data_IF_392275903480
#
_entry.id   IF_392275903480
#
_cell.length_a   1.000
_cell.length_b   1.000
_cell.length_c   1.000
_cell.angle_alpha   90.00
_cell.angle_beta   90.00
_cell.angle_gamma   90.00
#
_symmetry.space_group_name_H-M   'P 1'
#
loop_
_entity.id
_entity.type
_entity.pdbx_description
1 polymer ?
#
# COMPACT_ATOMS: atom_id res chain seq x y z
N UNK A 1 -19.44 -38.04 -52.90
CA UNK A 1 -18.52 -37.64 -53.27
C UNK A 1 -18.89 -35.51 -52.50
N UNK A 2 -18.08 -35.02 -51.60
CA UNK A 2 -18.61 -33.88 -51.04
C UNK A 2 -19.91 -34.15 -50.66
N UNK A 3 -19.67 -33.93 -49.10
CA UNK A 3 -20.36 -33.53 -47.96
C UNK A 3 -19.94 -34.29 -46.78
N UNK A 4 -19.31 -33.38 -46.14
CA UNK A 4 -18.55 -34.12 -44.60
C UNK A 4 -17.45 -33.52 -44.27
N UNK A 5 -17.34 -32.01 -43.99
CA UNK A 5 -16.12 -31.58 -43.37
C UNK A 5 -16.45 -30.51 -42.89
N UNK A 6 -17.37 -30.35 -41.26
CA UNK A 6 -18.46 -29.11 -41.33
C UNK A 6 -18.64 -29.16 -39.72
N UNK A 7 -18.58 -30.08 -39.32
CA UNK A 7 -18.73 -30.03 -37.88
C UNK A 7 -17.64 -30.40 -36.88
N UNK A 8 -16.75 -29.92 -36.86
CA UNK A 8 -15.63 -29.71 -36.08
C UNK A 8 -14.57 -28.15 -35.79
N UNK A 9 -15.88 -27.12 -35.67
CA UNK A 9 -15.58 -25.82 -35.20
C UNK A 9 -16.94 -25.38 -34.41
N UNK A 10 -17.19 -26.81 -33.17
CA UNK A 10 -17.43 -25.97 -32.08
C UNK A 10 -16.41 -24.82 -31.71
N UNK A 11 -16.95 -23.57 -31.85
CA UNK A 11 -16.24 -22.66 -31.09
C UNK A 11 -16.77 -22.71 -29.78
N UNK A 12 -15.68 -23.28 -29.16
CA UNK A 12 -15.55 -22.97 -27.39
C UNK A 12 -15.68 -21.08 -27.29
N UNK A 13 -17.32 -20.78 -27.55
CA UNK A 13 -17.45 -19.46 -27.37
C UNK A 13 -17.40 -19.36 -25.54
N UNK A 14 -16.02 -19.41 -25.45
CA UNK A 14 -15.57 -18.68 -23.85
C UNK A 14 -16.84 -17.56 -24.07
N UNK A 15 -17.20 -17.77 -23.00
CA UNK A 15 -18.35 -16.54 -22.97
C UNK A 15 -17.33 -15.87 -21.94
N UNK A 16 -16.67 -15.20 -22.06
CA UNK A 16 -16.47 -13.97 -21.59
C UNK A 16 -17.23 -13.13 -20.82
N UNK A 17 -17.96 -14.03 -19.37
CA UNK A 17 -18.52 -13.55 -18.78
C UNK A 17 -18.39 -12.35 -17.58
N UNK A 18 -18.39 -10.52 -18.67
CA UNK A 18 -18.22 -9.23 -18.20
C UNK A 18 -18.58 -9.38 -16.96
N UNK A 19 -17.65 -9.33 -16.00
CA UNK A 19 -17.72 -9.33 -14.79
C UNK A 19 -18.65 -7.61 -14.18
N UNK A 20 -19.80 -7.90 -13.61
CA UNK A 20 -20.67 -6.82 -13.13
C UNK A 20 -19.50 -5.61 -12.85
N UNK A 21 -19.69 -4.50 -12.82
CA UNK A 21 -19.10 -3.28 -12.23
C UNK A 21 -19.09 -3.10 -10.50
N UNK A 22 -20.17 -4.31 -10.46
CA UNK A 22 -20.70 -3.80 -8.77
C UNK A 22 -19.19 -5.59 -7.83
N UNK A 23 -18.61 -6.03 -9.41
CA UNK A 23 -17.90 -6.66 -8.67
C UNK A 23 -16.18 -7.04 -9.03
N UNK A 24 -16.12 -5.72 -9.62
CA UNK A 24 -15.01 -5.19 -9.61
C UNK A 24 -14.03 -4.21 -8.12
N UNK A 25 -13.23 -5.45 -7.56
CA UNK A 25 -12.88 -4.80 -6.26
C UNK A 25 -11.70 -3.89 -6.64
N UNK A 26 -11.78 -2.63 -5.42
CA UNK A 26 -10.61 -1.51 -5.61
C UNK A 26 -10.41 -1.52 -3.98
N UNK A 27 -9.40 -1.90 -3.95
CA UNK A 27 -8.74 -1.74 -2.52
C UNK A 27 -7.08 -1.31 -2.65
N UNK A 28 -6.54 -0.91 -1.12
CA UNK A 28 -5.35 -0.32 -1.11
C UNK A 28 -4.99 0.57 -0.20
N UNK A 29 -3.47 0.84 -0.39
CA UNK A 29 -3.02 2.09 0.71
C UNK A 29 -1.77 2.33 0.15
N UNK A 30 -1.51 3.58 1.06
CA UNK A 30 -0.36 4.40 0.70
C UNK A 30 -0.04 5.66 1.86
N UNK A 31 0.84 6.26 1.48
CA UNK A 31 1.35 7.71 2.34
C UNK A 31 1.22 7.37 3.84
N UNK A 32 0.73 8.29 4.63
CA UNK A 32 0.45 8.01 5.81
C UNK A 32 -0.41 7.30 6.57
N UNK A 33 -0.04 5.81 6.77
CA UNK A 33 -0.91 4.58 6.32
C UNK A 33 -2.40 4.47 5.94
N UNK A 34 -3.04 5.53 4.93
CA UNK A 34 -4.04 5.38 4.59
C UNK A 34 -4.56 4.23 3.68
N UNK A 35 -5.35 4.05 3.94
CA UNK A 35 -6.00 2.84 3.54
C UNK A 35 -7.59 2.84 2.66
N UNK A 36 -7.87 2.72 1.63
CA UNK A 36 -9.45 2.33 1.22
C UNK A 36 -9.61 0.53 1.11
N UNK A 37 -10.54 0.52 1.70
CA UNK A 37 -10.80 -1.11 2.12
C UNK A 37 -12.11 -1.53 1.18
N UNK A 38 -12.46 -2.54 0.85
CA UNK A 38 -13.81 -3.37 0.12
C UNK A 38 -15.19 -2.22 0.39
N UNK A 39 -15.83 -1.51 -0.25
CA UNK A 39 -16.59 -1.12 -0.01
C UNK A 39 -16.45 0.32 -0.48
N UNK A 40 -15.38 0.77 0.28
CA UNK A 40 -15.10 2.46 -0.53
C UNK A 40 -15.48 2.90 1.05
N UNK A 41 -14.84 2.16 1.60
CA UNK A 41 -15.06 2.97 3.16
C UNK A 41 -13.14 3.25 3.68
N UNK A 42 -12.79 4.39 3.94
CA UNK A 42 -11.78 4.75 3.98
C UNK A 42 -10.77 4.85 5.42
N UNK A 43 -9.76 4.39 5.63
CA UNK A 43 -9.10 4.60 7.27
C UNK A 43 -7.95 4.63 6.99
N UNK A 44 -7.25 5.83 8.22
CA UNK A 44 -6.14 6.39 8.74
C UNK A 44 -5.23 5.06 9.41
N UNK A 45 -4.29 4.48 9.52
CA UNK A 45 -3.64 3.63 10.89
C UNK A 45 -2.20 4.19 11.02
N UNK A 46 -1.71 4.90 12.28
CA UNK A 46 -0.47 5.64 12.67
C UNK A 46 -0.18 4.30 13.66
N UNK A 47 0.28 2.83 13.03
CA UNK A 47 1.06 1.54 13.97
C UNK A 47 1.83 1.38 13.62
N UNK A 48 2.79 0.95 14.08
CA UNK A 48 4.25 0.53 13.77
C UNK A 48 3.94 -0.88 14.13
N UNK A 49 3.87 -2.04 12.65
CA UNK A 49 3.82 -3.54 12.92
C UNK A 49 3.80 -3.62 11.72
N UNK A 50 3.81 -5.02 10.98
CA UNK A 50 3.28 -5.87 9.67
C UNK A 50 1.78 -6.25 10.09
N UNK A 51 1.22 -5.58 8.73
CA UNK A 51 -0.36 -5.98 8.73
C UNK A 51 -0.67 -6.89 7.50
N UNK A 52 -1.20 -7.98 8.17
CA UNK A 52 -1.67 -8.97 6.76
C UNK A 52 -3.40 -7.80 5.91
N UNK A 53 -2.81 -7.29 4.89
CA UNK A 53 -3.52 -6.44 4.21
C UNK A 53 -5.26 -7.15 3.49
N UNK A 54 -4.78 -8.63 3.12
CA UNK A 54 -5.12 -9.60 2.39
C UNK A 54 -4.29 -11.08 2.47
N UNK A 55 -5.29 -11.75 2.72
CA UNK A 55 -5.22 -13.41 2.30
C UNK A 55 -5.88 -14.50 1.98
N UNK A 56 -5.52 -15.56 1.26
CA UNK A 56 -6.94 -16.53 1.17
C UNK A 56 -6.00 -17.06 -0.51
N UNK A 57 -7.25 -17.44 -1.35
CA UNK A 57 -6.65 -17.86 -2.69
C UNK A 57 -6.89 -17.31 -3.79
N UNK A 58 -6.27 -17.30 -4.97
CA UNK A 58 -6.45 -16.28 -5.84
C UNK A 58 -6.09 -17.38 -7.53
N UNK A 59 -7.16 -17.55 -8.01
CA UNK A 59 -6.90 -18.50 -9.62
C UNK A 59 -6.19 -19.76 -8.79
N UNK A 60 -6.70 -20.18 -7.82
CA UNK A 60 -6.29 -21.54 -7.27
C UNK A 60 -4.75 -21.30 -6.79
N UNK A 61 -4.24 -20.36 -6.22
CA UNK A 61 -3.21 -20.03 -5.66
C UNK A 61 -3.39 -19.74 -4.31
N UNK A 62 -2.16 -20.06 -3.46
CA UNK A 62 -2.36 -19.26 -1.95
C UNK A 62 -1.89 -17.55 -2.25
N UNK A 63 -2.30 -16.83 -1.58
CA UNK A 63 -2.32 -15.34 -1.82
C UNK A 63 -2.48 -14.60 -0.64
N UNK A 64 -0.98 -13.63 -0.01
CA UNK A 64 -1.13 -12.99 0.95
C UNK A 64 -0.62 -11.44 0.46
N UNK A 65 -0.81 -10.86 1.23
CA UNK A 65 -0.26 -9.35 0.62
C UNK A 65 0.06 -8.52 2.41
N UNK A 66 0.96 -8.63 2.37
CA UNK A 66 1.33 -7.98 3.51
C UNK A 66 1.79 -6.34 3.56
N UNK A 67 1.38 -5.58 4.26
CA UNK A 67 2.32 -4.22 4.62
C UNK A 67 3.07 -4.21 5.65
N UNK A 68 4.35 -3.39 5.94
CA UNK A 68 5.21 -3.45 7.31
C UNK A 68 5.30 -2.01 7.12
N UNK A 69 5.00 -0.95 8.65
CA UNK A 69 4.70 0.51 9.13
C UNK A 69 6.00 0.53 9.55
N UNK A 70 6.68 1.68 9.24
CA UNK A 70 7.37 2.28 9.87
C UNK A 70 7.33 3.60 10.40
N UNK A 71 8.56 4.37 11.52
CA UNK A 71 8.79 5.60 11.79
C UNK A 71 9.75 5.95 10.82
N UNK A 72 9.39 7.48 9.92
CA UNK A 72 10.61 7.79 9.64
C UNK A 72 12.06 7.95 10.12
N UNK A 73 13.27 7.58 9.63
CA UNK A 73 14.69 7.55 10.23
C UNK A 73 15.53 8.52 9.54
N UNK A 74 14.81 9.73 8.26
CA UNK A 74 15.19 10.61 8.01
C UNK A 74 14.46 12.00 8.87
N UNK A 75 15.21 12.50 10.11
CA UNK A 75 14.68 13.50 10.82
C UNK A 75 14.52 14.65 9.44
N UNK A 76 15.11 14.95 8.35
CA UNK A 76 15.17 16.23 7.67
C UNK A 76 13.85 16.35 6.93
N UNK A 77 13.39 15.08 6.44
CA UNK A 77 12.25 14.88 5.87
C UNK A 77 10.83 14.98 6.54
N UNK A 78 11.04 14.37 8.03
CA UNK A 78 9.94 14.28 8.84
C UNK A 78 10.19 15.41 10.05
N UNK A 79 9.65 16.28 10.14
CA UNK A 79 10.40 17.66 10.95
C UNK A 79 9.37 16.89 12.67
N UNK A 80 10.59 16.21 13.29
CA UNK A 80 10.63 16.11 14.50
C UNK A 80 8.92 15.61 15.11
N UNK A 81 7.94 15.30 14.09
CA UNK A 81 6.63 14.49 14.09
C UNK A 81 7.12 13.03 14.48
N UNK A 82 6.47 12.60 15.71
CA UNK A 82 6.86 12.08 16.55
C UNK A 82 5.38 10.60 16.12
N UNK A 83 4.74 11.69 15.53
CA UNK A 83 3.38 10.83 15.78
C UNK A 83 2.77 10.60 14.11
N UNK A 84 4.00 9.72 13.10
CA UNK A 84 3.79 9.43 12.00
C UNK A 84 4.73 8.20 11.46
N UNK A 85 3.90 7.55 10.49
CA UNK A 85 4.20 6.53 10.01
C UNK A 85 4.29 5.85 8.42
N UNK A 86 4.73 5.32 7.85
CA UNK A 86 4.56 4.79 6.86
C UNK A 86 4.64 3.63 6.60
N UNK A 87 3.59 3.01 5.36
CA UNK A 87 4.31 1.89 4.60
C UNK A 87 6.04 1.86 3.40
N UNK A 88 6.68 1.24 4.24
CA UNK A 88 8.07 0.92 4.16
C UNK A 88 8.35 -0.09 3.09
N UNK A 89 7.39 -1.47 3.36
CA UNK A 89 7.81 -2.28 2.02
C UNK A 89 6.74 -2.79 1.74
N UNK A 90 5.91 -3.77 1.31
CA UNK A 90 5.09 -4.64 0.40
C UNK A 90 5.55 -5.94 0.60
N UNK A 91 4.98 -6.96 0.81
CA UNK A 91 5.38 -8.22 0.54
C UNK A 91 3.96 -8.87 -0.06
N UNK A 92 4.13 -9.66 -0.73
CA UNK A 92 2.90 -10.25 -1.79
C UNK A 92 3.36 -11.63 -2.07
N UNK A 93 2.57 -12.79 -1.84
CA UNK A 93 2.75 -13.88 -1.50
C UNK A 93 1.71 -14.64 -2.83
N UNK A 94 2.64 -14.99 -4.06
CA UNK A 94 1.61 -15.74 -5.19
C UNK A 94 2.10 -16.78 -5.49
N UNK A 95 1.12 -18.03 -4.73
CA UNK A 95 1.58 -19.39 -4.60
C UNK A 95 3.01 -19.51 -3.64
N UNK A 96 4.24 -20.13 -4.34
CA UNK A 96 5.34 -20.77 -4.01
C UNK A 96 6.41 -18.99 -4.45
N UNK A 97 5.85 -17.76 -4.98
CA UNK A 97 6.79 -16.81 -5.34
C UNK A 97 6.62 -15.73 -3.92
N UNK A 98 7.24 -15.30 -3.85
CA UNK A 98 7.41 -14.18 -3.09
C UNK A 98 7.85 -13.04 -3.26
N UNK A 99 7.15 -11.63 -3.69
CA UNK A 99 7.43 -10.56 -3.89
C UNK A 99 7.51 -9.41 -2.89
N UNK A 100 8.62 -8.68 -2.54
CA UNK A 100 9.08 -7.83 -1.90
C UNK A 100 9.31 -6.42 -2.53
N UNK A 101 8.61 -5.41 -2.21
CA UNK A 101 8.77 -3.88 -2.43
C UNK A 101 9.56 -2.79 -1.57
N UNK A 102 10.60 -2.39 -1.20
CA UNK A 102 11.16 -1.86 -0.57
C UNK A 102 11.02 -0.14 -0.84
N UNK A 103 10.38 0.67 -0.33
CA UNK A 103 10.15 2.17 -0.62
C UNK A 103 11.57 2.95 -0.97
N UNK A 104 12.47 2.58 0.27
CA UNK A 104 13.80 3.59 -0.16
C UNK A 104 14.76 3.24 -1.15
N UNK A 105 14.68 2.27 -2.17
CA UNK A 105 15.08 1.96 -3.15
C UNK A 105 14.72 1.66 -4.04
N UNK A 106 13.08 1.52 -4.22
CA UNK A 106 12.04 1.56 -5.33
C UNK A 106 12.32 -0.29 -5.69
N UNK A 107 13.19 -1.07 -5.26
CA UNK A 107 13.22 -2.39 -5.81
C UNK A 107 12.62 -3.30 -5.63
N UNK A 108 12.26 -3.70 -6.16
CA UNK A 108 11.02 -5.00 -6.39
C UNK A 108 11.78 -6.39 -6.75
N UNK A 109 11.96 -7.27 -5.42
CA UNK A 109 12.59 -8.52 -5.53
C UNK A 109 11.52 -9.81 -5.24
N UNK A 110 12.05 -10.53 -5.95
CA UNK A 110 11.20 -12.21 -6.03
C UNK A 110 12.09 -13.31 -5.42
N UNK A 111 11.65 -13.69 -4.37
CA UNK A 111 12.40 -14.97 -3.24
C UNK A 111 13.76 -14.46 -3.01
N UNK A 112 13.79 -13.43 -2.63
CA UNK A 112 15.27 -12.79 -2.26
C UNK A 112 16.09 -12.58 -3.58
N UNK A 113 15.66 -12.85 -4.75
CA UNK A 113 16.39 -12.55 -5.76
C UNK A 113 15.62 -10.97 -6.68
N UNK A 114 16.92 -9.93 -6.81
CA UNK A 114 16.25 -8.85 -7.50
C UNK A 114 15.78 -8.88 -8.82
N UNK A 115 14.41 -8.18 -8.88
CA UNK A 115 14.32 -8.34 -10.73
C UNK A 115 14.87 -7.84 -11.84
N UNK A 116 15.41 -6.61 -11.24
CA UNK A 116 16.36 -5.82 -12.18
C UNK A 116 17.80 -6.04 -12.18
N UNK A 117 18.15 -7.67 -11.52
CA UNK A 117 19.70 -8.12 -11.84
C UNK A 117 19.66 -9.38 -11.97
N UNK A 118 18.61 -9.84 -12.12
CA UNK A 118 18.38 -11.26 -13.12
C UNK A 118 18.44 -11.65 -14.66
N UNK A 119 18.84 -12.69 -14.61
CA UNK A 119 19.10 -12.80 -16.42
C UNK A 119 17.63 -13.09 -17.41
N UNK A 120 16.84 -12.39 -16.55
CA UNK A 120 15.36 -12.67 -17.10
C UNK A 120 14.70 -11.19 -17.82
N UNK A 121 15.18 -10.64 -17.86
CA UNK A 121 14.85 -8.90 -18.50
C UNK A 121 15.57 -9.04 -19.94
N UNK A 122 14.16 -9.32 -21.20
CA UNK A 122 14.49 -8.65 -22.75
C UNK A 122 14.02 -7.04 -21.89
N UNK A 123 14.70 -6.04 -22.20
CA UNK A 123 14.53 -4.39 -22.47
C UNK A 123 14.22 -4.45 -23.49
N UNK A 124 13.31 -4.33 -23.94
CA UNK A 124 12.14 -3.57 -25.07
C UNK A 124 11.77 -2.12 -24.24
N UNK A 125 12.72 -1.01 -24.70
CA UNK A 125 12.46 0.46 -24.47
C UNK A 125 11.42 0.97 -25.53
N UNK A 126 9.87 0.99 -24.76
CA UNK A 126 8.81 1.43 -25.36
C UNK A 126 8.64 2.83 -24.55
N UNK A 127 8.40 3.95 -25.24
CA UNK A 127 8.19 5.22 -24.73
C UNK A 127 6.85 5.38 -24.76
N UNK A 128 5.17 5.83 -24.30
CA UNK A 128 4.10 5.74 -24.18
C UNK A 128 3.99 7.16 -25.31
N UNK A 129 3.05 7.86 -25.82
CA UNK A 129 2.12 8.91 -25.91
C UNK A 129 2.60 9.97 -25.43
N UNK A 130 2.89 9.83 -24.27
CA UNK A 130 3.08 10.93 -22.67
C UNK A 130 4.33 11.10 -22.81
N UNK A 131 5.57 10.69 -23.60
CA UNK A 131 7.15 10.30 -23.26
C UNK A 131 7.55 9.79 -22.44
N UNK A 132 6.69 8.92 -21.90
CA UNK A 132 7.38 8.23 -20.38
C UNK A 132 7.85 6.60 -21.05
N UNK A 133 8.77 6.16 -20.18
CA UNK A 133 9.83 5.23 -20.37
C UNK A 133 9.07 4.08 -19.66
N UNK A 134 8.94 3.20 -20.77
CA UNK A 134 8.50 2.16 -20.21
C UNK A 134 9.09 0.64 -20.39
N UNK A 135 9.28 0.55 -19.09
CA UNK A 135 10.29 -0.76 -19.41
C UNK A 135 9.52 -2.22 -18.84
N UNK A 136 9.18 -3.23 -20.34
CA UNK A 136 8.20 -4.14 -19.70
C UNK A 136 9.12 -5.36 -19.76
N UNK A 137 9.19 -5.48 -18.44
CA UNK A 137 9.87 -6.84 -18.02
C UNK A 137 9.25 -8.02 -18.11
N UNK A 138 9.57 -9.14 -19.22
CA UNK A 138 9.04 -10.64 -19.28
C UNK A 138 9.79 -11.17 -18.60
N UNK A 139 9.29 -11.61 -17.41
CA UNK A 139 10.08 -12.97 -16.33
C UNK A 139 9.89 -14.36 -17.35
N UNK A 140 11.30 -14.52 -17.76
CA UNK A 140 10.83 -16.00 -18.48
C UNK A 140 10.68 -17.17 -18.14
N UNK A 141 9.42 -17.21 -18.85
CA UNK A 141 8.75 -18.61 -19.39
C UNK A 141 8.62 -19.71 -18.37
N UNK A 142 9.62 -20.25 -17.55
CA UNK A 142 9.21 -21.29 -16.61
C UNK A 142 8.28 -21.17 -15.59
N UNK A 143 7.83 -20.20 -15.29
CA UNK A 143 6.78 -19.63 -14.47
C UNK A 143 5.72 -18.38 -15.40
N UNK A 144 6.20 -18.28 -16.54
CA UNK A 144 5.30 -17.14 -16.59
C UNK A 144 3.66 -17.84 -17.21
N UNK A 145 3.37 -18.06 -16.88
CA UNK A 145 1.56 -19.08 -17.08
C UNK A 145 0.23 -18.09 -16.48
N UNK A 146 1.15 -18.05 -15.45
CA UNK A 146 -0.08 -17.68 -14.13
C UNK A 146 -0.02 -15.89 -13.93
N UNK A 147 1.41 -14.86 -14.00
CA UNK A 147 1.35 -13.28 -14.18
C UNK A 147 1.98 -12.90 -14.63
N UNK A 148 2.38 -12.01 -14.96
CA UNK A 148 2.96 -10.92 -15.94
C UNK A 148 3.35 -9.75 -15.02
N UNK A 149 4.63 -9.18 -14.90
CA UNK A 149 5.24 -7.91 -14.06
C UNK A 149 5.48 -7.05 -15.26
N UNK A 150 5.00 -5.88 -15.64
CA UNK A 150 5.76 -4.55 -15.61
C UNK A 150 6.69 -3.68 -14.88
N UNK A 151 7.45 -3.03 -14.86
CA UNK A 151 8.21 -1.55 -14.56
C UNK A 151 8.05 -0.75 -15.18
N UNK A 152 7.26 0.36 -14.69
CA UNK A 152 7.58 1.78 -15.25
C UNK A 152 8.24 2.64 -14.19
N UNK A 153 8.92 4.01 -15.29
CA UNK A 153 9.58 4.71 -14.36
C UNK A 153 8.93 5.56 -14.34
N UNK A 154 8.05 6.37 -13.51
CA UNK A 154 7.30 7.29 -13.77
C UNK A 154 8.18 8.91 -12.92
N UNK A 155 8.21 9.92 -13.40
CA UNK A 155 8.41 11.29 -13.00
C UNK A 155 9.80 11.30 -12.69
N UNK A 156 10.75 11.79 -13.53
CA UNK A 156 12.34 12.07 -13.41
C UNK A 156 12.91 11.01 -12.28
N UNK A 157 12.60 9.85 -12.92
CA UNK A 157 13.35 8.30 -11.46
C UNK A 157 12.71 8.93 -9.85
N UNK A 158 11.84 9.69 -9.75
CA UNK A 158 11.60 9.78 -8.65
C UNK A 158 10.51 8.67 -8.01
N UNK A 159 9.63 8.43 -9.00
CA UNK A 159 8.97 6.90 -8.65
C UNK A 159 8.92 6.14 -9.55
N UNK A 160 8.92 4.60 -9.02
CA UNK A 160 8.67 3.58 -9.56
C UNK A 160 7.41 2.39 -9.33
N UNK A 161 7.16 2.25 -10.57
CA UNK A 161 5.42 1.53 -10.46
C UNK A 161 5.87 -0.20 -10.75
N UNK A 162 5.55 -0.95 -10.44
CA UNK A 162 5.36 -2.55 -10.28
C UNK A 162 3.68 -2.74 -10.83
N UNK A 163 3.24 -3.15 -11.72
CA UNK A 163 1.98 -3.98 -12.09
C UNK A 163 2.33 -5.34 -12.55
N UNK A 164 1.38 -5.77 -11.65
CA UNK A 164 1.42 -7.71 -11.47
C UNK A 164 0.03 -7.70 -12.38
N UNK A 165 0.03 -8.09 -13.40
CA UNK A 165 -1.30 -8.24 -14.15
C UNK A 165 -1.34 -10.26 -14.21
N UNK A 166 -2.96 -10.90 -13.97
CA UNK A 166 -2.96 -12.57 -14.25
C UNK A 166 -3.16 -12.91 -15.55
N UNK A 167 -2.37 -14.01 -15.38
CA UNK A 167 -2.97 -14.44 -17.07
C UNK A 167 -4.43 -15.01 -17.28
N UNK A 168 -4.67 -15.37 -16.47
CA UNK A 168 -6.40 -15.89 -15.84
C UNK A 168 -7.46 -14.91 -16.22
N UNK A 169 -6.64 -13.52 -16.22
CA UNK A 169 -7.79 -12.71 -16.12
C UNK A 169 -7.43 -11.25 -16.31
N UNK A 170 -7.36 -10.67 -17.43
CA UNK A 170 -6.74 -9.67 -17.92
C UNK A 170 -7.07 -8.21 -17.34
N UNK A 171 -7.93 -8.51 -16.53
CA UNK A 171 -8.61 -7.12 -15.91
C UNK A 171 -8.02 -7.25 -14.45
N UNK A 172 -7.21 -8.33 -13.47
CA UNK A 172 -7.42 -8.47 -12.25
C UNK A 172 -5.46 -7.87 -12.27
N UNK A 173 -5.23 -6.56 -11.87
CA UNK A 173 -4.23 -5.96 -11.51
C UNK A 173 -3.64 -5.71 -9.91
N UNK A 174 -2.38 -6.00 -9.81
CA UNK A 174 -1.31 -5.29 -8.39
C UNK A 174 -0.86 -3.99 -8.97
N UNK A 175 -1.06 -2.95 -8.58
CA UNK A 175 0.12 -1.69 -8.79
C UNK A 175 0.84 -1.65 -7.58
N UNK A 176 1.92 -1.76 -7.48
CA UNK A 176 2.72 -1.05 -6.56
C UNK A 176 3.95 0.09 -7.18
N UNK A 177 3.91 0.90 -6.25
CA UNK A 177 4.46 2.16 -6.47
C UNK A 177 5.29 2.60 -5.50
N UNK A 178 6.33 3.04 -5.40
CA UNK A 178 7.46 3.52 -4.75
C UNK A 178 7.91 4.70 -5.16
N UNK A 179 7.55 5.77 -4.02
CA UNK A 179 8.15 7.57 -4.06
C UNK A 179 9.73 7.07 -3.39
N UNK A 180 10.45 7.84 -4.48
CA UNK A 180 12.31 7.04 -3.78
C UNK A 180 12.39 8.80 -2.42
N UNK A 181 11.96 9.47 -3.25
CA UNK A 181 12.44 10.43 -2.57
C UNK A 181 12.14 11.02 -0.67
N UNK A 182 10.50 10.49 -0.57
CA UNK A 182 10.02 10.02 0.82
C UNK A 182 9.51 8.83 1.21
N UNK A 183 10.88 7.82 0.80
CA UNK A 183 10.65 6.47 1.19
C UNK A 183 9.45 5.88 1.05
N UNK A 184 8.01 6.36 0.44
CA UNK A 184 6.89 6.07 0.17
C UNK A 184 6.12 5.11 -0.69
N UNK A 185 5.32 4.05 0.11
CA UNK A 185 5.12 2.95 -0.90
C UNK A 185 3.30 3.10 -0.89
N UNK A 186 2.78 2.78 -2.36
CA UNK A 186 1.29 3.08 -2.35
C UNK A 186 1.04 1.73 -3.35
N UNK A 187 0.02 1.05 -2.98
CA UNK A 187 -0.28 -0.34 -3.23
C UNK A 187 -1.88 -0.10 -3.69
N UNK A 188 -2.25 -0.83 -4.88
CA UNK A 188 -3.65 -0.86 -5.11
C UNK A 188 -3.91 -2.09 -6.18
N UNK A 189 -4.99 -2.48 -5.42
CA UNK A 189 -5.80 -4.25 -6.07
C UNK A 189 -6.87 -3.58 -6.78
N UNK A 190 -6.82 -4.00 -8.38
CA UNK A 190 -8.06 -3.84 -8.64
C UNK A 190 -8.50 -5.02 -9.88
N UNK A 191 -9.90 -5.11 -10.08
CA UNK A 191 -9.97 -6.58 -10.73
C UNK A 191 -11.44 -7.36 -10.08
N UNK A 192 -11.81 -8.63 -10.63
CA UNK A 192 -12.80 -9.76 -10.68
C UNK A 192 -11.49 -10.75 -9.32
N UNK A 193 -10.19 -10.48 -9.56
CA UNK A 193 -10.15 -11.68 -8.85
C UNK A 193 -10.66 -13.14 -8.81
N UNK A 194 -11.48 -13.33 -9.68
CA UNK A 194 -12.08 -14.79 -9.78
C UNK A 194 -13.77 -15.28 -9.01
N UNK A 195 -13.28 -16.27 -8.36
CA UNK A 195 -14.04 -16.75 -7.24
C UNK A 195 -13.41 -16.74 -5.96
N UNK A 196 -12.45 -15.43 -5.85
CA UNK A 196 -11.49 -15.28 -4.93
C UNK A 196 -12.47 -15.52 -3.06
N UNK A 197 -11.67 -15.88 -2.45
CA UNK A 197 -11.51 -15.93 -0.61
C UNK A 197 -10.90 -14.88 0.16
N UNK A 198 -10.93 -13.94 -0.22
CA UNK A 198 -10.03 -13.02 0.11
C UNK A 198 -10.38 -12.32 1.79
N UNK A 199 -9.68 -12.45 2.64
CA UNK A 199 -9.97 -11.44 4.02
C UNK A 199 -8.97 -10.64 4.51
N UNK A 200 -8.38 -9.89 4.92
CA UNK A 200 -7.89 -9.04 5.62
C UNK A 200 -7.93 -7.53 6.29
N UNK A 201 -7.31 -6.86 6.59
CA UNK A 201 -6.97 -5.55 6.80
C UNK A 201 -7.86 -4.84 5.95
N UNK A 202 -7.71 -4.66 4.10
CA UNK A 202 -8.77 -4.41 3.54
C UNK A 202 -10.05 -4.79 3.45
N UNK A 203 -10.52 -5.62 4.15
CA UNK A 203 -12.06 -6.26 4.05
C UNK A 203 -12.01 -7.47 3.82
N UNK A 204 -13.30 -8.67 3.67
CA UNK A 204 -13.73 -9.51 3.52
C UNK A 204 -14.01 -9.46 2.10
N UNK A 205 -13.61 -10.12 1.12
CA UNK A 205 -14.20 -10.69 -0.52
C UNK A 205 -15.38 -10.96 -0.57
N UNK A 206 -16.19 -11.83 0.50
CA UNK A 206 -17.72 -12.18 0.47
C UNK A 206 -18.31 -11.57 0.75
N UNK A 207 -18.20 -10.70 2.16
CA UNK A 207 -19.49 -9.91 2.92
C UNK A 207 -18.64 -8.50 2.58
N UNK A 208 -19.51 -7.90 3.60
CA UNK A 208 -19.68 -6.42 3.93
C UNK A 208 -19.88 -6.26 5.17
N UNK A 209 -18.82 -5.21 5.45
CA UNK A 209 -17.79 -4.77 6.96
C UNK A 209 -16.85 -5.53 7.19
N UNK A 210 -15.89 -5.14 8.16
CA UNK A 210 -14.88 -5.49 8.99
C UNK A 210 -14.82 -6.93 9.95
N UNK A 211 -14.55 -7.98 9.19
CA UNK A 211 -14.29 -8.67 10.05
C UNK A 211 -12.74 -8.90 10.73
N UNK A 212 -13.18 -9.93 11.89
CA UNK A 212 -11.87 -10.75 12.75
C UNK A 212 -11.28 -11.97 12.05
N UNK A 213 -10.52 -12.48 11.82
CA UNK A 213 -9.97 -13.73 11.23
C UNK A 213 -10.93 -14.74 11.81
N UNK A 214 -11.35 -14.80 12.91
CA UNK A 214 -12.08 -16.33 13.24
C UNK A 214 -13.68 -15.84 12.64
N UNK A 215 -13.85 -14.86 12.00
CA UNK A 215 -14.86 -14.50 11.25
C UNK A 215 -16.15 -13.40 11.54
N UNK A 216 -15.56 -13.01 12.93
CA UNK A 216 -16.38 -11.88 13.93
C UNK A 216 -16.48 -10.45 12.95
N UNK A 217 -17.89 -10.55 13.04
CA UNK A 217 -18.28 -8.68 12.40
C UNK A 217 -17.77 -7.71 13.55
N UNK A 218 -16.55 -7.25 13.44
CA UNK A 218 -16.38 -6.01 14.13
C UNK A 218 -17.04 -4.38 14.24
N UNK A 219 -17.56 -4.39 13.00
CA UNK A 219 -17.74 -3.18 12.23
C UNK A 219 -18.36 -3.10 11.04
N UNK A 220 -19.72 -2.76 10.91
CA UNK A 220 -19.97 -2.74 9.47
C UNK A 220 -19.77 -1.60 8.31
N UNK A 221 -18.78 -0.41 9.30
CA UNK A 221 -18.36 0.47 8.13
C UNK A 221 -16.84 0.97 8.89
N UNK A 222 -15.78 1.30 8.66
CA UNK A 222 -14.59 1.97 9.23
C UNK A 222 -14.82 2.85 10.19
N UNK A 223 -15.86 3.92 9.94
CA UNK A 223 -15.91 4.96 11.36
C UNK A 223 -16.67 4.05 12.68
N UNK A 224 -17.25 2.95 12.33
CA UNK A 224 -17.44 2.53 14.20
C UNK A 224 -16.54 1.99 14.48
N UNK A 225 -15.37 1.45 13.81
CA UNK A 225 -14.33 0.42 14.04
C UNK A 225 -13.21 0.94 15.24
N UNK A 226 -13.08 0.30 16.51
CA UNK A 226 -11.62 0.16 17.12
C UNK A 226 -10.87 0.29 16.03
N UNK A 227 -9.83 1.03 15.98
CA UNK A 227 -8.92 0.91 14.87
C UNK A 227 -7.75 0.24 15.56
N UNK A 228 -7.45 0.52 16.85
CA UNK A 228 -6.20 -0.53 17.10
C UNK A 228 -6.53 -1.91 17.28
N UNK A 229 -7.97 -2.23 17.78
CA UNK A 229 -8.31 -3.72 17.94
C UNK A 229 -8.49 -4.23 16.52
N UNK A 230 -8.71 -3.56 15.36
CA UNK A 230 -8.74 -3.75 14.06
C UNK A 230 -7.55 -4.29 13.65
N UNK A 231 -6.70 -3.04 13.41
CA UNK A 231 -5.20 -3.41 13.32
C UNK A 231 -4.59 -4.34 13.60
N UNK A 232 -4.61 -4.36 15.26
CA UNK A 232 -3.88 -5.65 16.21
C UNK A 232 -4.43 -7.22 15.79
N UNK A 233 -5.99 -7.06 15.04
CA UNK A 233 -6.46 -8.20 14.74
C UNK A 233 -5.48 -8.52 13.57
N UNK A 234 -5.16 -8.00 12.78
CA UNK A 234 -4.57 -8.38 11.48
C UNK A 234 -2.99 -8.31 11.45
N UNK A 235 -3.00 -7.74 12.66
CA UNK A 235 -1.21 -8.04 12.63
C UNK A 235 -0.90 -9.28 12.30
N UNK A 236 0.12 -9.41 11.58
CA UNK A 236 1.01 -10.89 10.89
C UNK A 236 1.62 -11.73 12.14
N UNK A 237 1.23 -12.55 12.26
CA UNK A 237 1.43 -13.53 13.65
C UNK A 237 2.37 -14.40 13.13
N UNK A 238 3.05 -15.21 14.18
CA UNK A 238 4.16 -15.75 13.69
C UNK A 238 4.34 -17.26 12.89
N UNK A 239 2.64 -17.64 13.21
CA UNK A 239 2.23 -18.89 12.10
C UNK A 239 2.15 -18.66 10.43
N UNK A 240 2.08 -17.31 10.39
CA UNK A 240 2.29 -17.02 9.18
C UNK A 240 3.15 -16.60 8.09
N UNK A 241 3.56 -16.82 6.63
CA UNK A 241 4.49 -16.59 6.49
C UNK A 241 5.05 -14.99 6.28
N UNK A 242 6.30 -15.04 6.53
CA UNK A 242 7.49 -14.27 6.54
C UNK A 242 7.66 -13.71 5.06
N UNK A 243 6.62 -12.59 4.60
CA UNK A 243 7.09 -11.68 3.45
C UNK A 243 8.41 -11.13 3.11
N UNK A 244 8.67 -10.92 4.18
CA UNK A 244 10.06 -9.65 4.26
C UNK A 244 10.84 -10.69 4.86
N UNK A 245 12.11 -9.83 4.42
CA UNK A 245 13.66 -10.36 4.38
C UNK A 245 14.38 -10.20 6.06
N UNK A 246 13.91 -9.17 6.84
CA UNK A 246 13.84 -8.81 7.85
C UNK A 246 13.27 -9.58 9.06
N UNK A 247 13.87 -10.38 9.83
CA UNK A 247 12.72 -11.07 11.08
C UNK A 247 13.26 -10.73 12.13
N UNK A 248 14.02 -9.67 12.08
CA UNK A 248 14.25 -9.17 13.45
C UNK A 248 13.13 -7.82 13.72
N UNK A 249 12.82 -7.20 12.52
CA UNK A 249 11.66 -5.83 12.54
C UNK A 249 10.76 -5.94 13.97
N UNK A 250 10.91 -4.78 14.30
CA UNK A 250 10.14 -4.76 15.77
C UNK A 250 9.09 -3.41 15.74
N UNK A 251 7.75 -3.39 16.00
CA UNK A 251 7.24 -4.91 16.93
C UNK A 251 6.21 -5.81 16.29
N UNK A 252 6.79 -7.06 16.57
CA UNK A 252 5.91 -8.35 15.61
C UNK A 252 5.56 -9.16 16.43
N UNK A 253 4.15 -9.87 16.32
CA UNK A 253 3.74 -11.19 17.55
C UNK A 253 4.89 -12.35 17.29
N UNK A 254 4.83 -13.17 18.41
CA UNK A 254 4.19 -13.02 19.57
C UNK A 254 4.24 -12.06 20.38
N UNK A 255 5.50 -11.48 20.55
CA UNK A 255 6.35 -10.72 21.21
C UNK A 255 5.58 -9.47 21.77
N UNK A 256 4.97 -8.63 20.73
CA UNK A 256 4.70 -7.36 20.88
C UNK A 256 3.55 -7.26 20.34
N UNK A 257 2.01 -6.86 20.79
CA UNK A 257 1.10 -5.73 19.80
C UNK A 257 1.78 -4.34 19.02
N UNK A 258 1.13 -4.64 17.90
CA UNK A 258 1.46 -3.09 17.00
C UNK A 258 1.74 -1.90 17.98
N UNK A 259 2.75 -1.04 17.65
CA UNK A 259 2.20 0.05 18.82
C UNK A 259 1.96 1.53 17.62
N UNK A 260 0.89 1.90 18.49
CA UNK A 260 0.42 3.09 17.72
C UNK A 260 1.33 4.33 18.28
N UNK A 261 0.67 5.68 17.35
CA UNK A 261 1.68 6.44 17.54
C UNK A 261 1.28 7.55 18.58
N UNK A 262 -0.21 7.91 18.53
CA UNK A 262 -1.02 8.95 19.36
C UNK A 262 -0.90 8.36 21.02
N UNK A 263 -0.68 6.85 21.04
CA UNK A 263 -0.67 6.52 22.50
C UNK A 263 0.29 6.68 23.19
N UNK A 264 1.52 7.32 22.36
CA UNK A 264 2.46 7.25 23.18
C UNK A 264 2.79 8.86 23.42
N UNK A 265 2.30 9.69 23.47
CA UNK A 265 1.79 11.17 23.78
C UNK A 265 1.10 11.36 25.48
N UNK A 266 0.22 10.11 25.43
CA UNK A 266 -0.32 10.13 27.03
C UNK A 266 0.35 9.62 27.65
N UNK A 267 1.44 9.37 28.00
CA UNK A 267 2.21 8.22 28.43
C UNK A 267 3.40 9.15 29.71
N UNK A 268 3.73 9.60 28.92
CA UNK A 268 4.70 11.04 29.66
C UNK A 268 4.37 11.79 30.24
N UNK A 269 2.74 12.06 30.68
CA UNK A 269 2.21 12.73 31.52
C UNK A 269 1.92 11.81 32.53
N UNK A 270 1.57 10.64 32.77
CA UNK A 270 1.60 9.48 33.31
C UNK A 270 3.02 8.63 34.81
N UNK A 271 4.07 9.44 34.08
CA UNK A 271 5.11 8.63 34.80
C UNK A 271 6.03 9.80 35.47
N UNK A 272 5.33 11.07 36.57
CA UNK A 272 6.55 11.39 37.20
C UNK A 272 6.80 11.47 38.35
N UNK A 273 6.72 10.12 38.67
CA UNK A 273 7.30 9.24 40.13
C UNK A 273 8.76 8.39 39.72
N UNK A 274 9.53 8.99 39.11
CA UNK A 274 11.02 8.27 39.61
C UNK A 274 11.76 7.66 38.35
N UNK A 275 12.10 7.89 37.39
CA UNK A 275 13.72 8.15 37.11
C UNK A 275 13.99 8.83 35.59
N UNK A 276 14.58 10.07 35.41
CA UNK A 276 14.55 10.77 34.13
C UNK A 276 16.24 10.53 33.28
N UNK A 277 15.86 9.38 32.82
CA UNK A 277 16.58 9.29 32.05
C UNK A 277 17.12 10.45 30.75
N UNK A 278 17.82 11.48 31.05
CA UNK A 278 17.96 12.76 30.28
C UNK A 278 18.59 12.68 29.18
N UNK A 279 17.66 12.88 27.68
CA UNK A 279 17.62 12.82 26.25
C UNK A 279 18.33 14.31 26.64
N UNK A 280 19.57 14.45 26.30
CA UNK A 280 19.90 16.01 26.19
C UNK A 280 19.46 16.85 25.04
N UNK A 281 18.36 17.05 24.78
CA UNK A 281 18.05 18.04 23.40
C UNK A 281 18.80 19.10 23.52
N UNK A 282 19.64 19.21 22.54
CA UNK A 282 21.04 20.42 21.89
C UNK A 282 19.71 21.95 21.98
N UNK A 283 20.08 22.32 23.28
CA UNK A 283 19.37 23.86 23.34
C UNK A 283 20.26 24.66 22.21
N UNK A 284 19.61 24.75 20.89
CA UNK A 284 21.12 25.40 19.83
C UNK A 284 19.97 25.99 19.31
N UNK A 285 18.60 26.10 18.99
CA UNK A 285 17.48 26.98 18.16
C UNK A 285 17.35 28.30 19.05
N UNK A 286 17.56 29.25 17.81
CA UNK A 286 17.18 30.69 18.21
C UNK A 286 15.26 30.78 18.17
N UNK A 287 15.17 31.42 19.86
CA UNK A 287 13.70 31.17 19.38
C UNK A 287 12.88 32.32 18.38
N UNK A 288 12.32 32.09 17.38
CA UNK A 288 11.48 32.43 16.71
C UNK A 288 10.53 33.16 17.67
N UNK A 289 9.81 33.86 17.54
CA UNK A 289 8.35 34.30 17.91
C UNK A 289 7.31 32.99 17.62
N UNK A 290 6.84 32.80 19.01
CA UNK A 290 5.76 31.71 18.79
C UNK A 290 4.54 31.88 17.47
N UNK A 291 4.77 33.36 17.21
CA UNK A 291 3.74 33.95 16.28
C UNK A 291 4.20 33.86 14.87
N UNK A 292 5.36 33.61 14.95
CA UNK A 292 5.84 33.58 13.42
C UNK A 292 5.92 31.66 13.07
N UNK A 293 5.84 30.76 13.78
CA UNK A 293 5.74 29.76 14.02
C UNK A 293 4.33 29.32 13.82
N UNK A 294 3.62 29.63 14.05
CA UNK A 294 1.98 29.53 14.03
C UNK A 294 1.67 29.84 12.69
N UNK A 295 2.21 31.40 12.10
CA UNK A 295 1.92 31.85 10.86
C UNK A 295 2.22 31.05 10.15
N UNK A 296 3.76 30.57 10.34
CA UNK A 296 4.07 29.56 8.91
C UNK A 296 3.41 27.98 9.07
N UNK A 297 2.67 27.88 10.23
CA UNK A 297 1.66 26.49 10.02
C UNK A 297 0.46 26.74 8.87
N UNK A 298 -0.04 28.17 9.48
CA UNK A 298 -1.40 28.67 8.71
C UNK A 298 -0.66 28.56 7.17
N UNK A 299 0.16 29.15 6.68
CA UNK A 299 0.55 28.87 5.73
C UNK A 299 0.85 27.93 4.82
N UNK A 300 1.50 27.06 5.32
CA UNK A 300 2.12 25.78 4.79
C UNK A 300 0.55 25.09 4.50
N UNK A 301 -0.53 24.86 5.45
CA UNK A 301 -1.80 24.71 5.51
C UNK A 301 -2.59 25.37 4.20
N UNK A 302 -2.86 26.65 3.57
CA UNK A 302 -3.33 26.93 2.77
C UNK A 302 -2.47 26.53 1.57
N UNK A 303 -1.39 26.75 1.48
CA UNK A 303 -0.25 26.10 0.08
C UNK A 303 -0.78 24.63 0.17
N UNK A 304 -0.61 23.66 1.27
CA UNK A 304 -0.95 22.16 0.63
C UNK A 304 -2.85 22.23 0.32
N UNK A 305 -3.43 22.87 0.97
CA UNK A 305 -4.76 22.59 0.56
C UNK A 305 -5.60 22.98 -0.59
N UNK A 306 -4.06 24.26 -1.44
CA UNK A 306 -4.41 24.60 -2.65
C UNK A 306 -4.23 23.60 -3.44
N UNK A 307 -2.97 23.24 -3.29
CA UNK A 307 -2.72 22.11 -4.02
C UNK A 307 -2.96 21.38 -4.32
N UNK A 308 -3.85 20.48 -3.10
CA UNK A 308 -4.63 19.01 -2.86
C UNK A 308 -5.93 19.45 -3.63
N UNK A 309 -6.62 21.09 -3.81
CA UNK A 309 -7.40 21.05 -4.05
C UNK A 309 -8.34 20.55 -5.72
N UNK A 310 -7.36 20.23 -6.54
CA UNK A 310 -7.49 19.83 -7.75
C UNK A 310 -8.15 18.19 -7.96
N UNK A 311 -8.14 17.72 -6.67
CA UNK A 311 -8.59 16.76 -6.29
C UNK A 311 -10.21 17.07 -6.03
N UNK A 312 -10.76 18.04 -5.52
CA UNK A 312 -12.19 18.24 -4.85
C UNK A 312 -13.31 17.99 -5.77
N UNK A 313 -12.70 18.57 -6.99
CA UNK A 313 -13.85 18.49 -8.18
C UNK A 313 -14.77 17.25 -8.62
N UNK A 314 -14.19 16.01 -7.93
CA UNK A 314 -14.97 14.83 -8.16
C UNK A 314 -15.79 14.95 -6.39
N UNK A 315 -16.65 14.83 -6.56
CA UNK A 315 -18.28 14.69 -5.59
C UNK A 315 -17.76 14.00 -4.18
N UNK A 316 -17.00 12.52 -4.49
CA UNK A 316 -16.72 11.94 -3.39
C UNK A 316 -15.42 11.32 -2.35
N UNK A 317 -14.81 12.84 -2.18
CA UNK A 317 -13.17 12.75 -1.89
C UNK A 317 -12.92 14.09 -0.84
N UNK A 318 -13.93 14.27 -0.04
CA UNK A 318 -13.68 15.25 0.98
C UNK A 318 -12.17 14.54 1.90
N UNK A 319 -12.56 13.74 2.04
CA UNK A 319 -11.42 12.36 3.24
C UNK A 319 -9.91 12.55 2.20
N UNK A 320 -10.01 11.93 1.18
CA UNK A 320 -8.72 12.04 0.31
C UNK A 320 -7.61 13.14 -0.17
N UNK A 321 -9.28 14.55 0.34
CA UNK A 321 -8.25 15.77 -0.18
C UNK A 321 -7.74 16.23 1.58
N UNK A 322 -8.50 15.34 2.48
CA UNK A 322 -7.73 16.04 3.58
C UNK A 322 -6.36 14.99 3.49
N UNK A 323 -6.49 13.80 3.34
CA UNK A 323 -5.56 13.17 3.40
C UNK A 323 -4.24 13.32 2.43
N UNK A 324 -4.56 13.76 1.62
CA UNK A 324 -3.41 14.69 0.61
C UNK A 324 -3.05 15.84 1.29
N UNK A 325 -3.82 16.21 1.59
CA UNK A 325 -3.26 17.58 2.79
C UNK A 325 -2.39 17.37 3.95
N UNK A 326 -2.61 16.46 4.86
CA UNK A 326 -1.92 15.68 5.56
C UNK A 326 -0.77 15.08 5.27
N UNK A 327 -0.36 14.48 4.54
CA UNK A 327 0.65 13.91 3.71
C UNK A 327 1.64 15.02 2.82
N UNK A 328 0.82 15.88 2.86
CA UNK A 328 1.71 17.29 1.93
C UNK A 328 2.58 17.90 3.45
N UNK A 329 1.79 18.49 4.39
CA UNK A 329 1.69 19.01 5.57
C UNK A 329 3.08 18.51 5.64
N UNK A 330 3.14 17.02 5.99
CA UNK A 330 4.05 15.74 6.86
C UNK A 330 5.77 15.93 5.95
N UNK A 331 5.26 16.00 4.86
CA UNK A 331 6.61 15.69 3.78
C UNK A 331 6.84 16.93 3.45
N UNK A 332 6.55 17.81 3.20
CA UNK A 332 6.68 19.18 2.78
C UNK A 332 6.53 18.73 0.99
N UNK A 333 6.26 18.01 0.73
CA UNK A 333 6.28 17.82 -1.02
C UNK A 333 5.19 17.64 -1.68
N UNK A 334 5.22 18.73 -2.49
CA UNK A 334 3.82 19.05 -3.46
C UNK A 334 3.27 17.69 -4.30
N UNK A 335 4.61 17.52 -4.78
CA UNK A 335 4.40 16.21 -5.68
C UNK A 335 3.61 15.02 -5.54
N UNK A 336 4.06 14.56 -4.00
CA UNK A 336 2.66 13.27 -3.75
C UNK A 336 1.01 13.47 -3.83
N UNK A 337 0.85 15.35 -4.05
CA UNK A 337 -0.42 15.62 -4.43
C UNK A 337 -1.01 15.21 -5.56
N UNK A 338 -0.13 15.22 -6.41
CA UNK A 338 -0.61 14.32 -7.69
C UNK A 338 -0.49 12.96 -7.88
N UNK A 339 -0.78 12.48 -6.83
CA UNK A 339 -0.15 10.62 -7.35
C UNK A 339 -1.81 10.62 -7.21
N UNK A 340 -1.99 9.38 -8.11
CA UNK A 340 -3.32 8.68 -8.49
C UNK A 340 -3.89 7.87 -7.18
N UNK A 341 -3.41 8.32 -6.16
CA UNK A 341 -3.79 7.40 -5.11
C UNK A 341 -4.68 8.49 -4.39
N UNK A 342 -4.66 9.55 -4.27
CA UNK A 342 -5.78 10.48 -4.02
C UNK A 342 -6.71 11.24 -5.20
N UNK A 343 -7.11 10.44 -6.06
CA UNK A 343 -7.56 10.75 -7.35
C UNK A 343 -9.42 10.06 -6.62
#
# INVERSE_FOLDING_TARGET
MKLFIWALLLQTLSSRVYASSDEMIRVGGGGDPHYYLRGGDLITVQAMCAIVLLQGKVFGMDFQIHSRHHRPEREEIFQQDQDYTYISSIGIQLGDDVFKLEAQEGRLFKNKIRISEGIYAFEENEYNEDGELVEEYMVPEYIADKYKIQKKILKEETQVQYIISFTEDDISKIYLRAHLDYDMIFMSMSGSFGNANLQGFLGDYKRKGLYARDGRLMAKKAVDVDIEEYTNEWQVLASEPILFRDHTYFPQLPYHQCLFVDTMHGVEEASTSGRKTMWKLRKGQRRLSMEDEDMRKVEKRIYAEKICSHQAKKERSAIKVQWCVEDVLKTGHEELAKDHFYD
#
